data_IF_193117528297
#
_entry.id   IF_193117528297
#
_cell.length_a   1.000
_cell.length_b   1.000
_cell.length_c   1.000
_cell.angle_alpha   90.00
_cell.angle_beta   90.00
_cell.angle_gamma   90.00
#
_symmetry.space_group_name_H-M   'P 1'
#
loop_
_entity.id
_entity.type
_entity.pdbx_description
1 polymer ?
#
# COMPACT_ATOMS: atom_id res chain seq x y z
N UNK A 1 40.13 -31.37 -30.64
CA UNK A 1 40.20 -30.82 -28.71
C UNK A 1 39.48 -29.77 -28.79
N UNK A 2 39.81 -28.89 -29.41
CA UNK A 2 38.46 -27.24 -29.57
C UNK A 2 37.12 -27.32 -29.11
N UNK A 3 36.63 -28.02 -30.33
CA UNK A 3 35.17 -28.41 -29.71
C UNK A 3 34.61 -29.46 -28.75
N UNK A 4 35.43 -30.02 -28.28
CA UNK A 4 35.08 -30.84 -27.35
C UNK A 4 35.03 -30.00 -25.82
N UNK A 5 35.89 -29.24 -25.72
CA UNK A 5 35.97 -28.19 -24.87
C UNK A 5 34.97 -26.94 -25.03
N UNK A 6 34.73 -26.63 -25.91
CA UNK A 6 33.86 -25.68 -25.81
C UNK A 6 32.17 -26.45 -25.15
N UNK A 7 32.22 -27.66 -25.71
CA UNK A 7 30.28 -28.08 -25.32
C UNK A 7 30.75 -28.47 -23.64
N UNK A 8 31.74 -28.67 -23.41
CA UNK A 8 31.79 -29.42 -21.93
C UNK A 8 31.73 -27.92 -21.36
N UNK A 9 32.24 -26.87 -21.56
CA UNK A 9 32.03 -25.54 -21.09
C UNK A 9 30.89 -25.33 -20.59
N UNK A 10 30.21 -24.70 -22.37
CA UNK A 10 28.69 -24.83 -22.08
C UNK A 10 27.76 -25.76 -21.24
N UNK A 11 27.95 -26.69 -21.75
CA UNK A 11 27.12 -27.92 -20.74
C UNK A 11 27.07 -27.70 -19.37
N UNK A 12 28.60 -26.84 -19.04
CA UNK A 12 28.75 -26.74 -17.23
C UNK A 12 27.70 -25.79 -16.76
N UNK A 13 27.74 -24.75 -17.08
CA UNK A 13 27.29 -23.39 -17.07
C UNK A 13 25.84 -23.66 -17.40
N UNK A 14 25.15 -23.90 -18.61
CA UNK A 14 23.45 -24.71 -18.61
C UNK A 14 23.12 -25.35 -17.73
N UNK A 15 23.78 -26.45 -16.84
CA UNK A 15 23.85 -27.43 -16.08
C UNK A 15 23.52 -26.00 -14.44
N UNK A 16 24.64 -25.50 -14.07
CA UNK A 16 24.25 -24.30 -13.04
C UNK A 16 23.62 -23.90 -13.07
N UNK A 17 23.48 -23.06 -13.95
CA UNK A 17 21.88 -22.01 -14.51
C UNK A 17 20.40 -23.03 -14.31
N UNK A 18 20.41 -24.32 -14.74
CA UNK A 18 19.56 -25.17 -14.46
C UNK A 18 19.10 -25.67 -12.84
N UNK A 19 20.08 -25.67 -12.53
CA UNK A 19 20.09 -26.15 -11.02
C UNK A 19 19.90 -25.09 -9.92
N UNK A 20 20.56 -23.71 -10.18
CA UNK A 20 20.79 -22.53 -9.69
C UNK A 20 18.92 -22.46 -9.62
N UNK A 21 18.26 -22.62 -10.84
CA UNK A 21 16.91 -22.11 -10.63
C UNK A 21 15.66 -23.03 -10.11
N UNK A 22 16.29 -24.49 -10.32
CA UNK A 22 15.52 -25.60 -9.79
C UNK A 22 15.10 -25.19 -8.37
N UNK A 23 16.58 -25.07 -7.54
CA UNK A 23 16.91 -24.61 -6.56
C UNK A 23 16.10 -23.46 -5.94
N UNK A 24 15.72 -22.37 -6.34
CA UNK A 24 15.55 -21.51 -6.20
C UNK A 24 14.01 -21.79 -6.20
N UNK A 25 13.62 -22.30 -7.26
CA UNK A 25 12.07 -22.81 -7.11
C UNK A 25 11.63 -23.38 -6.31
N UNK A 26 12.59 -24.30 -5.70
CA UNK A 26 12.20 -24.86 -4.62
C UNK A 26 12.15 -24.37 -3.32
N UNK A 27 12.98 -23.65 -3.01
CA UNK A 27 12.97 -22.74 -1.54
C UNK A 27 11.92 -21.68 -1.94
N UNK A 28 11.40 -21.12 -2.77
CA UNK A 28 10.13 -20.53 -2.85
C UNK A 28 9.14 -21.28 -2.91
N UNK A 29 8.89 -22.22 -3.42
CA UNK A 29 7.94 -23.58 -3.20
C UNK A 29 7.32 -24.00 -1.24
N UNK A 30 8.97 -23.96 -1.25
CA UNK A 30 8.55 -24.91 0.45
C UNK A 30 9.27 -23.41 1.58
N UNK A 31 9.04 -22.10 1.27
CA UNK A 31 9.45 -20.76 1.73
C UNK A 31 7.91 -20.28 2.35
N UNK A 32 7.49 -20.37 3.48
CA UNK A 32 6.34 -18.94 3.69
C UNK A 32 6.34 -18.35 3.26
N UNK A 33 4.79 -17.61 2.75
CA UNK A 33 4.73 -16.35 1.65
C UNK A 33 5.01 -15.03 2.78
N UNK A 34 4.94 -15.17 4.44
CA UNK A 34 5.34 -14.45 4.81
C UNK A 34 6.84 -14.71 5.15
N UNK A 35 7.46 -15.20 4.85
CA UNK A 35 8.92 -14.99 4.78
C UNK A 35 9.47 -14.56 3.20
N UNK A 36 8.47 -14.49 2.14
CA UNK A 36 9.14 -13.85 1.26
C UNK A 36 8.59 -12.87 0.73
N UNK A 37 8.10 -11.98 1.74
CA UNK A 37 7.13 -10.73 1.35
C UNK A 37 8.53 -9.85 1.99
N UNK A 38 8.73 -8.70 0.96
CA UNK A 38 9.69 -7.19 1.10
C UNK A 38 8.99 -6.39 1.22
N UNK A 39 9.32 -5.61 2.32
CA UNK A 39 8.61 -4.33 2.52
C UNK A 39 9.90 -3.25 2.71
N UNK A 40 9.32 -2.31 1.66
CA UNK A 40 10.20 -0.94 2.07
C UNK A 40 9.33 0.28 2.94
N UNK A 41 9.80 0.46 3.64
CA UNK A 41 8.80 1.88 4.44
C UNK A 41 9.84 3.32 4.62
N UNK A 42 8.79 4.14 4.34
CA UNK A 42 9.39 5.77 4.39
C UNK A 42 8.46 6.04 5.33
N UNK A 43 9.08 6.76 6.85
CA UNK A 43 8.56 6.88 7.71
C UNK A 43 8.49 8.51 7.75
N UNK A 44 7.67 9.27 8.25
CA UNK A 44 7.25 10.27 9.18
C UNK A 44 7.80 11.69 7.96
N UNK A 45 7.27 11.72 6.46
CA UNK A 45 7.23 13.02 5.98
C UNK A 45 6.15 13.06 5.39
N UNK A 46 5.64 14.51 5.48
CA UNK A 46 4.81 14.98 4.66
C UNK A 46 5.33 14.33 2.71
N UNK A 47 4.43 13.72 2.36
CA UNK A 47 4.66 13.18 0.48
C UNK A 47 3.22 14.34 0.50
N UNK A 48 4.10 14.94 -0.31
CA UNK A 48 3.91 15.62 -1.88
C UNK A 48 3.34 14.74 -3.12
N UNK A 49 2.21 15.39 -4.18
CA UNK A 49 1.99 14.69 -5.35
C UNK A 49 3.17 14.43 -5.97
N UNK A 50 3.89 15.48 -6.37
CA UNK A 50 5.29 15.04 -6.68
C UNK A 50 6.04 14.37 -6.39
N UNK A 51 6.53 14.15 -4.72
CA UNK A 51 7.47 13.25 -3.94
C UNK A 51 7.06 11.83 -4.18
N UNK A 52 5.99 11.72 -4.19
CA UNK A 52 4.99 10.87 -4.34
C UNK A 52 5.75 9.84 -5.45
N UNK A 53 5.02 10.66 -6.44
CA UNK A 53 5.42 10.03 -7.81
C UNK A 53 7.26 9.76 -7.95
N UNK A 54 8.20 10.39 -7.65
CA UNK A 54 9.26 10.42 -7.94
C UNK A 54 9.93 9.45 -6.77
N UNK A 55 9.38 8.99 -6.01
CA UNK A 55 9.70 8.00 -4.99
C UNK A 55 9.05 6.24 -5.37
N UNK A 56 8.04 6.45 -6.07
CA UNK A 56 7.29 5.26 -6.91
C UNK A 56 7.89 5.03 -7.90
N UNK A 57 8.34 6.06 -8.75
CA UNK A 57 9.24 5.31 -9.95
C UNK A 57 10.72 4.76 -9.30
N UNK A 58 11.00 5.21 -8.62
CA UNK A 58 12.37 5.15 -8.15
C UNK A 58 12.51 3.92 -7.48
N UNK A 59 11.55 3.30 -6.33
CA UNK A 59 11.65 2.06 -6.14
C UNK A 59 10.75 1.11 -6.92
N UNK A 60 10.08 1.41 -7.86
CA UNK A 60 9.67 0.86 -9.11
C UNK A 60 10.73 0.31 -9.80
N UNK A 61 11.56 0.99 -10.10
CA UNK A 61 12.56 0.94 -11.11
C UNK A 61 13.76 -0.15 -10.18
N UNK A 62 13.69 0.28 -8.87
CA UNK A 62 15.26 -0.67 -8.20
C UNK A 62 14.47 -2.07 -8.25
N UNK A 63 13.12 -1.95 -7.81
CA UNK A 63 12.53 -3.37 -7.36
C UNK A 63 12.91 -4.17 -9.21
N UNK A 64 12.20 -3.64 -10.01
CA UNK A 64 12.25 -4.16 -11.23
C UNK A 64 13.91 -4.66 -11.90
N UNK A 65 14.51 -3.71 -11.80
CA UNK A 65 15.91 -4.25 -12.08
C UNK A 65 16.22 -5.35 -10.74
N UNK A 66 16.04 -5.15 -9.56
CA UNK A 66 16.84 -6.13 -8.39
C UNK A 66 16.17 -7.44 -8.31
N UNK A 67 14.79 -7.54 -8.40
CA UNK A 67 14.18 -8.91 -8.22
C UNK A 67 12.92 -8.83 -8.79
N UNK A 68 12.67 -8.29 -9.83
CA UNK A 68 11.38 -8.50 -10.90
C UNK A 68 10.97 -9.68 -11.33
N UNK A 69 12.04 -10.50 -11.18
CA UNK A 69 11.73 -11.89 -12.20
C UNK A 69 11.42 -12.27 -11.16
N UNK A 70 11.39 -12.70 -10.01
CA UNK A 70 10.74 -13.14 -8.30
C UNK A 70 9.72 -12.56 -8.01
N UNK A 71 8.96 -11.02 -8.87
CA UNK A 71 7.64 -10.58 -7.81
C UNK A 71 6.64 -10.97 -9.25
N UNK A 72 5.44 -11.48 -7.82
CA UNK A 72 4.65 -11.86 -8.66
C UNK A 72 3.48 -10.74 -8.12
N UNK A 73 3.54 -9.54 -7.30
CA UNK A 73 2.79 -8.66 -7.97
C UNK A 73 3.69 -7.76 -6.43
N UNK A 74 2.99 -6.45 -6.57
CA UNK A 74 3.26 -5.44 -5.67
C UNK A 74 2.36 -4.65 -5.02
N UNK A 75 2.14 -4.40 -3.58
CA UNK A 75 1.34 -3.72 -3.50
C UNK A 75 1.91 -2.30 -2.24
N UNK A 76 0.83 -1.14 -2.70
CA UNK A 76 1.28 0.22 -2.11
C UNK A 76 0.41 0.48 -0.68
N UNK A 77 0.90 0.73 0.20
CA UNK A 77 0.16 1.31 1.72
C UNK A 77 0.54 2.04 1.67
N UNK A 78 -0.13 3.00 1.89
CA UNK A 78 -0.23 4.38 2.80
C UNK A 78 -1.03 4.85 3.47
N UNK A 79 -0.45 5.49 5.10
CA UNK A 79 -1.25 5.38 6.49
C UNK A 79 -1.08 6.94 7.02
N UNK A 80 -2.25 7.80 7.51
CA UNK A 80 -1.69 8.81 8.05
C UNK A 80 -1.04 8.52 9.42
N UNK A 81 -0.93 9.67 10.11
CA UNK A 81 -0.41 9.64 11.99
C UNK A 81 -1.56 8.82 12.32
N UNK A 82 -1.46 8.11 13.25
CA UNK A 82 -2.09 7.17 14.28
C UNK A 82 -3.26 8.30 14.93
N UNK A 83 -4.46 8.44 15.05
CA UNK A 83 -5.14 9.08 15.90
C UNK A 83 -5.62 10.41 14.92
N UNK A 84 -5.90 10.46 13.74
CA UNK A 84 -6.30 11.37 13.51
C UNK A 84 -8.21 11.89 13.71
N UNK A 85 -8.18 12.71 14.59
CA UNK A 85 -9.92 13.14 14.91
C UNK A 85 -10.85 13.27 13.78
N UNK A 86 -11.76 12.69 13.76
CA UNK A 86 -12.89 13.12 12.42
C UNK A 86 -14.42 13.52 13.57
N UNK A 87 -15.53 14.00 12.17
CA UNK A 87 -16.45 14.51 13.05
C UNK A 87 -18.14 13.98 12.21
N UNK A 88 -18.59 14.66 12.50
CA UNK A 88 -20.00 14.62 11.37
C UNK A 88 -20.54 15.68 10.99
N UNK A 89 -20.07 16.48 11.65
CA UNK A 89 -20.00 18.09 11.15
C UNK A 89 -18.31 18.96 10.98
N UNK A 90 -18.80 19.89 9.86
CA UNK A 90 -17.42 20.61 9.36
C UNK A 90 -16.95 21.19 10.55
N UNK A 91 -18.13 21.83 11.72
CA UNK A 91 -17.32 22.68 12.75
C UNK A 91 -17.85 22.14 14.07
N UNK A 92 -16.90 20.85 14.07
CA UNK A 92 -16.69 19.86 15.67
C UNK A 92 -16.81 21.07 16.81
N UNK A 93 -17.59 20.30 17.38
CA UNK A 93 -17.21 21.31 19.12
C UNK A 93 -15.72 20.37 19.44
N UNK A 94 -14.78 21.15 20.26
CA UNK A 94 -13.36 20.47 20.31
C UNK A 94 -13.73 19.42 21.32
N UNK A 95 -14.28 19.17 22.26
CA UNK A 95 -14.95 17.82 23.17
C UNK A 95 -15.35 17.10 22.08
N UNK A 96 -15.62 16.99 21.29
CA UNK A 96 -16.67 15.82 20.06
C UNK A 96 -14.99 15.36 19.46
N UNK A 97 -14.25 15.59 18.87
CA UNK A 97 -12.54 15.25 18.15
C UNK A 97 -11.99 14.87 19.07
N UNK A 98 -12.19 14.74 20.48
CA UNK A 98 -11.36 13.65 21.28
C UNK A 98 -12.10 12.58 21.57
N UNK A 99 -12.91 11.84 20.71
CA UNK A 99 -13.95 10.69 21.01
C UNK A 99 -13.85 10.07 19.68
N UNK A 100 -13.89 10.84 17.96
CA UNK A 100 -13.85 10.15 17.41
C UNK A 100 -12.33 10.23 16.95
N UNK A 101 -11.59 9.20 16.42
CA UNK A 101 -10.69 8.72 15.88
C UNK A 101 -10.34 7.69 15.05
N UNK A 102 -9.18 8.08 13.77
CA UNK A 102 -8.95 7.31 13.36
C UNK A 102 -7.91 7.34 12.19
N UNK A 103 -7.33 6.04 11.58
CA UNK A 103 -6.52 6.35 10.53
C UNK A 103 -6.58 5.31 9.39
N UNK A 104 -7.09 6.91 8.59
CA UNK A 104 -7.28 6.76 7.06
C UNK A 104 -5.61 5.81 6.61
N UNK A 105 -6.10 5.20 5.79
CA UNK A 105 -5.15 4.25 4.99
C UNK A 105 -5.73 4.51 3.19
N UNK A 106 -4.71 3.87 2.64
CA UNK A 106 -4.86 3.29 1.01
C UNK A 106 -3.90 2.19 1.63
N UNK A 107 -4.23 1.26 0.04
CA UNK A 107 -3.67 0.15 -0.13
C UNK A 107 -4.28 0.02 -1.38
N UNK A 108 -3.31 -0.36 -2.35
CA UNK A 108 -3.28 -0.87 -3.92
C UNK A 108 -4.29 -1.94 -3.92
N UNK A 109 -5.31 -2.32 -4.79
CA UNK A 109 -5.58 -3.33 -5.00
C UNK A 109 -6.37 -4.34 -3.80
N UNK A 110 -7.06 -3.42 -2.94
CA UNK A 110 -7.66 -3.48 -1.75
C UNK A 110 -8.92 -4.68 -1.47
N UNK A 111 -9.68 -4.69 -2.65
CA UNK A 111 -10.55 -5.56 -3.26
C UNK A 111 -10.36 -7.15 -3.18
N UNK A 112 -9.11 -7.45 -3.66
CA UNK A 112 -8.37 -8.60 -3.65
C UNK A 112 -8.31 -9.43 -2.32
N UNK A 113 -8.27 -8.33 -1.09
CA UNK A 113 -8.34 -8.79 -0.11
C UNK A 113 -8.85 -8.69 1.21
N UNK A 114 -9.71 -7.47 0.60
CA UNK A 114 -11.16 -7.87 0.87
C UNK A 114 -12.83 -7.78 0.70
N UNK A 115 -13.90 -8.07 1.35
CA UNK A 115 -15.20 -8.42 0.43
C UNK A 115 -16.59 -6.82 0.85
N UNK A 116 -17.19 -6.33 0.09
CA UNK A 116 -17.55 -5.44 0.18
C UNK A 116 -19.26 -6.07 0.70
N UNK A 117 -19.39 -6.17 2.18
CA UNK A 117 -20.49 -6.19 2.61
C UNK A 117 -21.88 -5.17 2.19
N UNK A 118 -21.65 -3.98 1.95
CA UNK A 118 -22.76 -3.38 1.48
C UNK A 118 -21.98 -1.93 0.48
N UNK A 119 -22.88 -1.41 -0.25
CA UNK A 119 -22.12 0.15 -0.92
C UNK A 119 -21.69 -0.65 -1.90
N UNK A 120 -20.98 0.43 -2.37
CA UNK A 120 -19.68 0.15 -3.85
C UNK A 120 -18.34 0.29 -3.60
N UNK A 121 -17.58 -0.26 -4.38
CA UNK A 121 -16.00 0.48 -4.13
C UNK A 121 -15.50 1.61 -4.34
N UNK A 122 -15.23 2.37 -3.65
CA UNK A 122 -14.81 4.17 -3.83
C UNK A 122 -14.24 3.67 -4.82
N UNK A 123 -14.46 4.88 -6.00
CA UNK A 123 -14.08 5.86 -7.00
C UNK A 123 -12.36 6.51 -6.52
N UNK A 124 -11.73 6.46 -7.46
CA UNK A 124 -9.88 6.97 -7.39
C UNK A 124 -10.32 8.27 -7.58
N UNK A 125 -11.64 9.11 -8.05
CA UNK A 125 -11.70 10.37 -8.21
C UNK A 125 -12.45 11.56 -6.36
N UNK A 126 -11.89 12.33 -7.04
CA UNK A 126 -12.72 13.14 -5.58
C UNK A 126 -12.97 15.13 -5.97
N UNK A 127 -13.96 15.40 -5.24
CA UNK A 127 -14.24 16.48 -5.47
C UNK A 127 -13.88 17.17 -4.68
N UNK A 128 -13.67 18.79 -5.09
CA UNK A 128 -13.29 20.21 -4.26
C UNK A 128 -14.88 20.39 -4.24
N UNK A 129 -15.13 20.90 -2.63
CA UNK A 129 -16.08 21.58 -2.35
C UNK A 129 -16.57 22.57 -1.25
N UNK A 130 -17.40 23.19 -0.95
CA UNK A 130 -16.96 24.78 0.14
C UNK A 130 -16.49 24.12 1.63
N UNK A 131 -16.47 22.84 1.49
CA UNK A 131 -15.86 22.44 3.31
C UNK A 131 -14.41 21.60 2.94
N UNK A 132 -14.10 21.67 1.59
CA UNK A 132 -12.85 21.09 1.35
C UNK A 132 -13.19 19.67 0.46
N UNK A 133 -11.84 18.89 0.41
CA UNK A 133 -11.96 17.82 -0.53
C UNK A 133 -12.42 16.33 -0.15
N UNK A 134 -13.65 16.03 -0.81
CA UNK A 134 -14.36 14.77 -0.71
C UNK A 134 -13.87 13.62 -1.41
N UNK A 135 -13.44 12.50 -0.74
CA UNK A 135 -12.97 11.04 -1.17
C UNK A 135 -13.63 10.13 -0.55
N UNK A 136 -14.10 9.16 -1.57
CA UNK A 136 -14.87 8.17 -1.16
C UNK A 136 -13.87 7.05 -0.30
N UNK A 137 -14.37 6.51 0.81
CA UNK A 137 -13.89 5.82 1.15
C UNK A 137 -14.92 4.61 1.28
N UNK A 138 -13.93 3.14 2.10
CA UNK A 138 -14.57 2.07 2.82
C UNK A 138 -14.45 1.92 4.31
N UNK A 139 -14.96 1.62 5.11
CA UNK A 139 -14.89 1.71 6.37
C UNK A 139 -15.12 -0.06 6.81
N UNK A 140 -14.15 -0.87 7.92
CA UNK A 140 -14.44 -2.02 8.58
C UNK A 140 -15.65 -2.12 9.32
N UNK A 141 -16.43 -2.89 8.57
CA UNK A 141 -17.97 -3.22 9.68
C UNK A 141 -17.70 -3.12 10.74
N UNK A 142 -16.73 -3.44 11.31
CA UNK A 142 -17.10 -3.66 13.07
C UNK A 142 -16.62 -2.09 13.52
N UNK A 143 -15.91 -1.09 12.64
CA UNK A 143 -16.20 -0.07 13.08
C UNK A 143 -17.23 1.29 12.80
N UNK A 144 -18.13 0.75 11.21
CA UNK A 144 -19.03 1.01 10.69
C UNK A 144 -20.42 0.92 12.26
N UNK A 145 -20.47 0.02 12.61
CA UNK A 145 -21.13 -0.34 14.02
C UNK A 145 -21.16 0.25 15.17
N UNK A 146 -19.83 0.14 15.30
CA UNK A 146 -19.31 1.06 16.69
C UNK A 146 -19.45 2.83 16.47
N UNK A 147 -19.28 3.15 14.99
CA UNK A 147 -19.42 4.84 15.32
C UNK A 147 -20.77 5.02 14.64
N UNK A 148 -21.96 3.94 14.74
CA UNK A 148 -22.88 4.39 13.80
C UNK A 148 -22.91 5.27 12.45
N UNK A 149 -21.66 4.56 11.64
CA UNK A 149 -21.93 4.65 10.17
C UNK A 149 -22.40 4.22 9.60
N UNK A 150 -23.76 4.95 8.97
CA UNK A 150 -23.99 3.92 7.41
C UNK A 150 -23.08 4.32 5.76
N UNK A 151 -23.92 3.79 4.94
CA UNK A 151 -23.36 4.31 3.69
C UNK A 151 -23.98 5.35 2.65
N UNK A 152 -23.06 6.12 2.42
CA UNK A 152 -23.35 7.48 1.93
C UNK A 152 -23.24 8.57 2.96
N UNK A 153 -23.08 7.99 4.44
CA UNK A 153 -22.65 9.08 5.34
C UNK A 153 -21.61 10.09 4.86
N UNK A 154 -21.47 11.09 5.41
CA UNK A 154 -20.03 12.36 5.14
C UNK A 154 -19.69 12.47 6.25
N UNK A 155 -18.15 12.38 6.78
CA UNK A 155 -17.36 11.73 7.93
C UNK A 155 -16.04 13.17 7.63
N UNK A 156 -15.83 13.90 8.73
CA UNK A 156 -15.18 14.91 8.01
C UNK A 156 -13.68 14.95 9.07
N UNK A 157 -12.37 14.49 8.22
CA UNK A 157 -11.58 14.29 8.58
C UNK A 157 -10.61 15.77 9.22
N UNK A 158 -10.29 15.87 10.68
CA UNK A 158 -9.56 17.11 10.88
C UNK A 158 -7.94 16.90 11.14
N UNK A 159 -6.94 16.94 10.16
CA UNK A 159 -5.67 16.18 10.31
C UNK A 159 -4.47 17.87 11.07
N UNK A 160 -4.16 17.45 11.99
CA UNK A 160 -3.27 18.46 13.12
C UNK A 160 -2.29 18.81 12.24
N UNK A 161 -2.54 20.20 11.96
CA UNK A 161 -1.71 21.08 11.73
C UNK A 161 -0.35 20.68 12.43
N UNK A 162 0.79 20.07 11.70
CA UNK A 162 1.90 20.52 12.02
C UNK A 162 2.23 21.75 12.32
N UNK A 163 2.60 22.39 13.56
CA UNK A 163 3.41 24.09 13.15
C UNK A 163 4.56 23.55 12.72
N UNK A 164 4.86 23.37 11.46
CA UNK A 164 6.28 23.55 10.94
C UNK A 164 6.52 24.90 10.69
N UNK A 165 6.86 25.65 11.09
CA UNK A 165 7.12 27.11 11.44
C UNK A 165 7.78 26.87 12.82
N UNK A 166 9.03 26.55 12.57
CA UNK A 166 10.38 27.11 13.46
C UNK A 166 11.17 27.36 12.18
#
# INVERSE_FOLDING_TARGET
GVVAMTTIASASEIYSKALAQSGLQHVIATTSPNALNGQLMVHNRPITRADYEALNSTVNNLIQKRIGFLLDHTNRRGQTHPNIPFAYSPKPNRASLDILQGRPFFLTQFERYSELTEGNWPTQEYRIGESGVYLEAVIGDQTAKTMAISVGDEVFLFPYKSDTSQ
#
